data_IF_167046724346
#
_entry.id   IF_167046724346
#
_cell.length_a   1.000
_cell.length_b   1.000
_cell.length_c   1.000
_cell.angle_alpha   90.00
_cell.angle_beta   90.00
_cell.angle_gamma   90.00
#
_symmetry.space_group_name_H-M   'P 1'
#
loop_
_entity.id
_entity.type
_entity.pdbx_description
1 polymer ?
#
# COMPACT_ATOMS: atom_id res chain seq x y z
N UNK A 1 68.75 9.11 10.74
CA UNK A 1 67.83 10.00 10.19
C UNK A 1 68.34 10.37 8.93
N UNK A 2 69.75 11.58 8.88
CA UNK A 2 70.12 12.19 7.34
C UNK A 2 69.92 11.34 6.19
N UNK A 3 70.25 10.25 6.30
CA UNK A 3 70.47 9.26 5.18
C UNK A 3 68.82 8.58 4.67
N UNK A 4 67.95 9.21 4.98
CA UNK A 4 66.34 8.18 4.87
C UNK A 4 66.19 9.26 4.11
N UNK A 5 66.68 10.26 4.55
CA UNK A 5 66.07 11.80 3.42
C UNK A 5 66.46 12.00 2.34
N UNK A 6 67.96 11.24 2.86
CA UNK A 6 68.31 11.58 1.21
C UNK A 6 68.00 10.84 0.12
N UNK A 7 67.90 9.20 0.30
CA UNK A 7 67.49 8.09 -0.22
C UNK A 7 65.97 8.74 -0.76
N UNK A 8 65.00 9.42 -0.16
CA UNK A 8 63.70 9.54 -0.53
C UNK A 8 63.58 10.88 -1.77
N UNK A 9 64.40 11.46 -1.53
CA UNK A 9 64.75 12.30 -2.68
C UNK A 9 65.23 12.04 -4.21
N UNK A 10 66.68 10.66 -4.23
CA UNK A 10 67.20 9.92 -5.34
C UNK A 10 65.76 8.79 -5.69
N UNK A 11 64.92 8.40 -4.91
CA UNK A 11 63.48 7.53 -5.48
C UNK A 11 62.71 8.31 -5.42
N UNK A 12 62.62 9.53 -6.36
CA UNK A 12 61.23 10.54 -6.69
C UNK A 12 59.93 9.29 -7.33
N UNK A 13 60.43 8.58 -7.68
CA UNK A 13 59.17 7.39 -7.99
C UNK A 13 59.00 6.86 -7.45
N UNK A 14 59.19 6.64 -6.53
CA UNK A 14 58.63 5.76 -5.16
C UNK A 14 57.74 6.83 -4.34
N UNK A 15 58.30 8.16 -4.14
CA UNK A 15 57.56 9.52 -3.62
C UNK A 15 56.35 9.43 -4.09
N UNK A 16 56.63 9.66 -5.62
CA UNK A 16 55.26 9.70 -6.78
C UNK A 16 54.38 9.14 -6.07
N UNK A 17 54.47 7.65 -6.34
CA UNK A 17 54.03 6.31 -6.12
C UNK A 17 52.92 6.18 -5.03
N UNK A 18 53.69 6.65 -3.91
CA UNK A 18 53.00 6.70 -2.08
C UNK A 18 52.13 7.81 -2.23
N UNK A 19 52.56 8.93 -2.79
CA UNK A 19 51.67 10.31 -2.99
C UNK A 19 49.79 10.01 -3.88
N UNK A 20 50.53 8.87 -4.92
CA UNK A 20 49.54 8.65 -5.65
C UNK A 20 48.63 7.82 -5.01
N UNK A 21 48.84 6.66 -4.29
CA UNK A 21 48.21 6.19 -3.53
C UNK A 21 47.50 6.27 -2.45
N UNK A 22 47.92 7.42 -1.65
CA UNK A 22 47.47 8.29 -0.15
C UNK A 22 46.55 8.67 -0.94
N UNK A 23 46.43 9.85 -2.43
CA UNK A 23 45.82 10.15 -3.21
C UNK A 23 44.56 9.37 -3.56
N UNK A 24 44.55 8.52 -4.21
CA UNK A 24 43.65 7.20 -4.38
C UNK A 24 42.64 6.91 -3.24
N UNK A 25 43.44 6.88 -1.91
CA UNK A 25 42.70 6.31 -0.61
C UNK A 25 41.33 7.20 0.02
N UNK A 26 42.00 8.89 -0.53
CA UNK A 26 41.32 9.85 0.64
C UNK A 26 39.63 10.23 -0.56
N UNK A 27 40.42 9.86 -2.28
CA UNK A 27 39.81 9.98 -3.14
C UNK A 27 38.71 9.13 -2.99
N UNK A 28 38.93 7.55 -2.63
CA UNK A 28 37.52 6.40 -2.23
C UNK A 28 37.07 6.90 -1.04
N UNK A 29 37.40 7.92 0.15
CA UNK A 29 36.62 8.02 0.96
C UNK A 29 35.86 8.87 1.35
N UNK A 30 36.29 10.24 0.20
CA UNK A 30 35.57 11.31 0.16
C UNK A 30 33.96 10.41 -1.19
N UNK A 31 34.27 9.76 -2.20
CA UNK A 31 33.47 9.35 -3.32
C UNK A 31 32.26 8.06 -1.89
N UNK A 32 32.99 7.46 -1.21
CA UNK A 32 32.15 6.53 -0.35
C UNK A 32 31.21 7.49 0.50
N UNK A 33 31.81 8.47 1.17
CA UNK A 33 30.81 9.59 1.79
C UNK A 33 29.67 10.05 0.96
N UNK A 34 30.09 10.64 -0.64
CA UNK A 34 29.15 11.17 -1.05
C UNK A 34 28.24 10.22 -1.37
N UNK A 35 28.60 8.97 -1.66
CA UNK A 35 27.42 7.85 -2.40
C UNK A 35 26.77 7.80 -1.31
N UNK A 36 26.57 7.35 0.18
CA UNK A 36 26.10 7.34 1.67
C UNK A 36 25.10 8.32 1.67
N UNK A 37 25.83 9.88 1.42
CA UNK A 37 24.59 11.05 2.18
C UNK A 37 23.76 11.00 0.67
N UNK A 38 23.96 10.85 -0.82
CA UNK A 38 23.30 10.25 -1.48
C UNK A 38 22.18 9.52 -1.64
N UNK A 39 22.07 8.17 -0.81
CA UNK A 39 21.31 7.19 -0.45
C UNK A 39 20.81 7.62 0.36
N UNK A 40 20.92 8.09 1.13
CA UNK A 40 20.40 8.63 2.36
C UNK A 40 19.28 9.85 2.00
N UNK A 41 19.59 10.60 1.59
CA UNK A 41 18.70 11.96 0.97
C UNK A 41 18.16 11.21 0.02
N UNK A 42 17.83 10.49 -1.19
CA UNK A 42 17.04 9.96 -2.05
C UNK A 42 16.13 8.93 -1.18
N UNK A 43 16.51 7.90 -0.54
CA UNK A 43 15.59 7.43 0.40
C UNK A 43 14.72 8.06 1.43
N UNK A 44 14.78 9.39 1.95
CA UNK A 44 14.46 10.26 2.58
C UNK A 44 13.55 10.65 1.79
N UNK A 45 13.57 11.23 0.62
CA UNK A 45 12.63 12.07 -0.61
C UNK A 45 11.80 10.88 -0.95
N UNK A 46 12.54 9.84 -1.29
CA UNK A 46 10.85 8.82 -1.28
C UNK A 46 10.17 8.21 -0.47
N UNK A 47 10.42 8.52 0.88
CA UNK A 47 9.56 8.16 1.36
C UNK A 47 8.68 9.56 1.81
N UNK A 48 9.28 10.60 1.21
CA UNK A 48 8.44 11.85 1.60
C UNK A 48 7.56 12.25 0.66
N UNK A 49 8.05 11.94 -0.65
CA UNK A 49 7.03 11.53 -1.85
C UNK A 49 6.00 11.15 -1.65
N UNK A 50 6.12 9.61 -1.34
CA UNK A 50 5.11 8.25 -1.01
C UNK A 50 3.99 9.22 -0.24
N UNK A 51 4.55 9.76 1.02
CA UNK A 51 3.25 10.58 1.90
C UNK A 51 2.35 11.31 1.62
N UNK A 52 3.13 12.08 0.69
CA UNK A 52 2.70 13.40 -0.46
C UNK A 52 1.61 13.02 -0.75
N UNK A 53 1.68 12.30 -1.86
CA UNK A 53 1.08 11.04 -2.46
C UNK A 53 -0.52 10.44 -2.07
N UNK A 54 0.14 9.90 -1.11
CA UNK A 54 -1.23 9.59 0.28
C UNK A 54 -1.56 10.24 0.66
N UNK A 55 -1.41 11.34 1.08
CA UNK A 55 -2.20 12.65 1.78
C UNK A 55 -2.97 13.25 0.69
N UNK A 56 -2.60 13.26 -0.54
CA UNK A 56 -3.10 13.93 -1.71
C UNK A 56 -4.17 13.59 -2.48
N UNK A 57 -4.39 11.91 -2.31
CA UNK A 57 -5.36 11.28 -2.60
C UNK A 57 -6.01 11.30 -1.32
N UNK A 58 -6.01 10.74 -0.33
CA UNK A 58 -6.82 11.20 0.33
C UNK A 58 -7.77 12.21 0.58
N UNK A 59 -7.30 13.69 0.25
CA UNK A 59 -7.51 15.11 0.09
C UNK A 59 -8.73 15.19 -0.99
N UNK A 60 -8.11 14.26 -2.32
CA UNK A 60 -9.01 14.14 -3.49
C UNK A 60 -10.43 13.36 -3.18
N UNK A 61 -10.27 12.11 -2.40
CA UNK A 61 -11.41 11.45 -2.04
C UNK A 61 -12.41 12.32 -1.07
N UNK A 62 -11.71 12.95 -0.14
CA UNK A 62 -12.63 13.80 0.97
C UNK A 62 -13.29 14.95 0.02
N UNK A 63 -12.92 15.22 -0.43
CA UNK A 63 -12.82 16.16 -1.49
C UNK A 63 -14.40 16.10 -2.45
N UNK A 64 -14.26 14.89 -3.35
CA UNK A 64 -15.88 14.37 -3.92
C UNK A 64 -16.44 13.94 -2.87
N UNK A 65 -16.33 13.14 -2.09
CA UNK A 65 -17.34 13.00 -0.67
C UNK A 65 -18.06 14.84 -0.23
N UNK A 66 -17.01 15.66 -0.14
CA UNK A 66 -18.02 16.46 0.29
C UNK A 66 -18.53 17.23 -1.07
N UNK A 67 -18.22 17.00 -2.14
CA UNK A 67 -18.91 17.72 -3.19
C UNK A 67 -20.39 17.02 -3.90
N UNK A 68 -20.49 15.71 -3.38
CA UNK A 68 -21.10 14.42 -3.32
C UNK A 68 -22.40 15.10 -2.30
N UNK A 69 -21.92 15.31 -1.05
CA UNK A 69 -22.68 15.31 0.30
C UNK A 69 -23.05 16.71 0.04
N UNK A 70 -23.07 17.52 -0.40
CA UNK A 70 -23.21 19.04 -1.06
C UNK A 70 -24.63 19.29 -2.20
N UNK A 71 -24.19 18.16 -2.81
CA UNK A 71 -25.00 18.03 -4.40
C UNK A 71 -26.22 17.58 -4.26
N UNK A 72 -27.64 18.43 -5.25
CA UNK A 72 -28.90 17.97 -5.04
C UNK A 72 -29.20 16.41 -5.50
N UNK A 73 -28.10 15.85 -5.99
CA UNK A 73 -28.43 14.56 -6.09
C UNK A 73 -27.76 13.50 -4.79
N UNK A 74 -27.34 13.81 -3.99
CA UNK A 74 -27.42 13.44 -2.46
C UNK A 74 -28.84 13.57 -1.58
N UNK A 75 -28.92 14.72 -1.40
CA UNK A 75 -30.53 15.13 -1.16
C UNK A 75 -31.54 14.37 -1.68
N UNK A 76 -31.81 13.67 -3.50
CA UNK A 76 -32.82 13.57 -4.23
C UNK A 76 -32.53 11.65 -3.60
N UNK A 77 -31.17 11.26 -3.21
CA UNK A 77 -30.52 10.13 -3.06
C UNK A 77 -31.44 9.28 -1.55
N UNK A 78 -31.37 10.58 -0.14
CA UNK A 78 -31.50 10.73 0.97
C UNK A 78 -33.45 10.55 0.73
N UNK A 79 -33.85 11.80 -0.30
CA UNK A 79 -35.49 11.50 -0.01
C UNK A 79 -35.67 10.64 -0.47
N UNK A 80 -35.70 9.85 -1.14
CA UNK A 80 -35.97 8.53 -1.98
C UNK A 80 -35.74 7.18 -1.18
N UNK A 81 -34.83 7.22 -0.67
CA UNK A 81 -34.23 5.88 -0.29
C UNK A 81 -34.32 5.42 1.20
N UNK A 82 -34.26 6.61 2.28
CA UNK A 82 -33.93 7.27 3.48
C UNK A 82 -35.84 7.38 3.96
N UNK A 83 -35.73 8.67 3.50
CA UNK A 83 -37.02 9.02 3.86
C UNK A 83 -38.31 8.85 2.83
N UNK A 84 -38.37 7.89 2.01
CA UNK A 84 -39.41 8.14 0.87
C UNK A 84 -40.34 9.28 0.78
N UNK A 85 -39.51 10.23 0.52
CA UNK A 85 -40.20 11.27 -0.12
C UNK A 85 -40.66 11.06 -1.38
N UNK A 86 -41.69 11.33 -2.10
CA UNK A 86 -42.52 11.54 -3.43
C UNK A 86 -42.66 12.92 -3.92
N UNK A 87 -41.93 12.87 -5.25
CA UNK A 87 -42.25 14.12 -6.02
C UNK A 87 -43.16 14.46 -6.34
N UNK A 88 -44.50 15.46 -6.40
CA UNK A 88 -45.50 15.73 -6.91
C UNK A 88 -45.69 15.42 -8.09
N UNK A 89 -47.08 14.22 -8.25
CA UNK A 89 -46.97 13.63 -9.24
C UNK A 89 -46.58 12.32 -8.99
N UNK A 90 -45.65 11.92 -8.29
CA UNK A 90 -45.35 10.40 -8.33
C UNK A 90 -46.42 9.27 -7.50
N UNK A 91 -46.28 8.22 -8.47
CA UNK A 91 -47.15 7.33 -7.73
C UNK A 91 -46.88 6.18 -6.37
N UNK A 92 -46.81 6.73 -5.67
CA UNK A 92 -46.45 5.66 -3.99
C UNK A 92 -46.98 4.86 -4.01
N UNK A 93 -46.58 3.63 -4.56
CA UNK A 93 -46.94 2.31 -4.35
C UNK A 93 -46.51 1.27 -3.06
N UNK A 94 -47.40 0.85 -2.43
CA UNK A 94 -47.02 0.01 -0.84
C UNK A 94 -47.63 -1.31 -1.64
N UNK A 95 -46.74 -2.16 -1.34
CA UNK A 95 -46.77 -3.62 -1.49
C UNK A 95 -47.64 -3.88 -0.30
N UNK A 96 -49.07 -4.64 -0.86
CA UNK A 96 -49.39 -4.93 0.34
C UNK A 96 -49.21 -6.52 0.63
N UNK A 97 -49.29 -7.56 1.43
CA UNK A 97 -49.37 -8.81 0.71
C UNK A 97 -50.72 -9.20 0.60
N UNK A 98 -50.60 -10.20 -0.10
CA UNK A 98 -52.10 -10.74 -0.30
C UNK A 98 -52.75 -11.56 0.92
N UNK A 99 -54.08 -11.15 0.83
CA UNK A 99 -54.80 -11.65 1.96
C UNK A 99 -54.77 -14.04 1.67
N UNK A 100 -54.23 -13.33 3.02
CA UNK A 100 -53.92 -15.28 2.67
C UNK A 100 -52.00 -15.71 2.84
N UNK A 101 -51.64 -14.55 2.48
CA UNK A 101 -49.81 -14.90 2.52
C UNK A 101 -49.21 -15.13 3.90
N UNK A 102 -49.10 -16.62 3.93
CA UNK A 102 -48.27 -16.80 5.23
C UNK A 102 -47.07 -17.19 4.91
N UNK A 103 -45.76 -16.66 5.73
CA UNK A 103 -44.64 -16.72 4.55
C UNK A 103 -44.02 -18.43 5.30
N UNK A 104 -44.59 -19.04 4.27
CA UNK A 104 -43.56 -20.96 4.47
C UNK A 104 -42.29 -20.51 4.71
N UNK A 105 -41.60 -20.86 5.97
CA UNK A 105 -40.57 -20.91 5.98
C UNK A 105 -39.87 -22.05 5.10
N UNK A 106 -38.79 -21.48 4.06
CA UNK A 106 -38.26 -22.23 3.22
C UNK A 106 -37.02 -22.78 3.99
N UNK A 107 -37.55 -23.99 4.74
CA UNK A 107 -36.42 -25.32 5.28
C UNK A 107 -35.03 -25.08 4.46
N UNK A 108 -33.95 -24.17 4.70
CA UNK A 108 -32.80 -24.38 4.21
C UNK A 108 -31.82 -25.40 4.19
N UNK A 109 -31.54 -26.20 3.93
CA UNK A 109 -31.23 -27.58 4.02
C UNK A 109 -30.11 -26.98 4.62
N UNK A 110 -29.72 -27.95 6.40
CA UNK A 110 -28.49 -27.08 7.24
C UNK A 110 -26.81 -27.93 6.06
N UNK A 111 -26.45 -27.00 5.82
CA UNK A 111 -24.79 -27.50 5.24
C UNK A 111 -24.33 -28.62 6.42
N UNK A 112 -23.87 -29.37 5.83
CA UNK A 112 -23.36 -30.88 6.64
C UNK A 112 -22.15 -30.23 6.93
N UNK A 113 -21.95 -30.14 7.94
CA UNK A 113 -19.90 -29.45 8.37
C UNK A 113 -19.34 -30.80 8.06
N UNK A 114 -18.53 -30.78 6.88
CA UNK A 114 -16.87 -31.76 6.91
C UNK A 114 -16.38 -31.22 7.81
N UNK A 115 -16.11 -32.61 8.72
CA UNK A 115 -15.39 -32.70 9.67
C UNK A 115 -13.93 -33.00 8.67
N UNK A 116 -12.94 -32.21 8.49
CA UNK A 116 -11.50 -32.45 8.38
C UNK A 116 -10.72 -32.79 9.29
N UNK A 117 -9.80 -33.22 9.26
CA UNK A 117 -8.76 -34.22 10.20
C UNK A 117 -7.53 -33.28 9.82
N UNK A 118 -6.87 -33.15 11.23
CA UNK A 118 -5.36 -31.95 11.22
C UNK A 118 -4.71 -32.29 9.79
N UNK A 119 -4.33 -33.47 9.51
CA UNK A 119 -3.60 -33.50 8.24
C UNK A 119 -3.93 -33.07 6.99
N UNK A 120 -5.53 -33.26 6.52
CA UNK A 120 -6.24 -32.98 5.38
C UNK A 120 -6.20 -31.06 5.36
N UNK A 121 -6.21 -30.37 6.99
CA UNK A 121 -5.58 -29.22 6.72
C UNK A 121 -4.15 -28.29 6.26
N UNK A 122 -3.49 -29.24 7.02
CA UNK A 122 -2.68 -29.28 6.64
C UNK A 122 -2.46 -29.03 5.49
N UNK A 123 -2.73 -30.13 4.54
CA UNK A 123 -2.73 -30.55 2.95
C UNK A 123 -3.23 -29.46 1.90
N UNK A 124 -4.44 -28.99 2.54
CA UNK A 124 -4.79 -27.50 1.97
C UNK A 124 -4.21 -26.26 2.11
N UNK A 125 -3.40 -26.18 3.08
CA UNK A 125 -2.95 -24.72 3.64
C UNK A 125 -1.52 -24.88 2.80
N UNK A 126 -0.90 -25.84 2.09
CA UNK A 126 0.76 -26.31 1.43
C UNK A 126 0.01 -26.36 -0.18
N UNK A 127 -0.70 -27.22 -0.16
CA UNK A 127 -0.72 -27.50 -1.63
C UNK A 127 -1.78 -26.97 -2.57
N UNK A 128 -3.01 -26.06 -1.67
CA UNK A 128 -4.23 -25.51 -2.23
C UNK A 128 -4.98 -26.27 -3.19
N UNK A 129 -4.75 -27.27 -2.93
CA UNK A 129 -6.46 -28.26 -3.43
C UNK A 129 -7.33 -28.00 -3.21
N UNK A 130 -8.64 -27.75 -4.13
CA UNK A 130 -9.88 -27.34 -3.82
C UNK A 130 -10.23 -28.35 -2.83
N UNK A 131 -11.13 -27.82 -1.80
CA UNK A 131 -11.80 -29.06 -0.48
C UNK A 131 -12.76 -29.91 -1.40
N UNK A 132 -12.38 -30.84 -0.73
CA UNK A 132 -13.36 -31.72 -1.64
C UNK A 132 -14.97 -31.03 -1.69
N UNK A 133 -15.71 -31.05 -2.80
CA UNK A 133 -16.82 -30.54 -2.78
C UNK A 133 -17.90 -32.08 -2.19
N UNK A 134 -18.96 -31.26 -1.43
CA UNK A 134 -19.72 -31.96 -1.02
C UNK A 134 -20.72 -33.08 -2.06
#
# INVERSE_FOLDING_TARGET
MKNLLANLWQNKRQLFMGLAVIFLLLLFLDLNNRIGELYTLTNQRSVMRTQVEMLQSTEKALRKQIAYATSESAVEEWARQDNNLSLPGDKVVIPLPQPGYTVVPTVQPTPTMVVLENWQVWKLLFLGEKSPSP
#
